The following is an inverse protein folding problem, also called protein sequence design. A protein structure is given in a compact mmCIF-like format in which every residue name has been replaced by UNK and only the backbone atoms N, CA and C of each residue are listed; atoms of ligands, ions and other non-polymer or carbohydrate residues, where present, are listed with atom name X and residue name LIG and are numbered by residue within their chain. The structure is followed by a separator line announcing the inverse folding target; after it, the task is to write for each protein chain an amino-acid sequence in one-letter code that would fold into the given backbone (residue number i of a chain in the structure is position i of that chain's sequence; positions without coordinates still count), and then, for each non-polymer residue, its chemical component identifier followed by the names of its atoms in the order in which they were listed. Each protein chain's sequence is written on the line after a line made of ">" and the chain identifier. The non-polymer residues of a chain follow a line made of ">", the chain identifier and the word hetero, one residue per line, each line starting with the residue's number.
data_IF_366149652902
#
_entry.id   IF_366149652902
#
_cell.length_a   1.000
_cell.length_b   1.000
_cell.length_c   1.000
_cell.angle_alpha   90.00
_cell.angle_beta   90.00
_cell.angle_gamma   90.00
#
_symmetry.space_group_name_H-M   'P 1'
#
loop_
_entity.id
_entity.type
_entity.pdbx_description
1 polymer ?
#
# COMPACT_ATOMS: atom_id res chain seq x y z
N UNK A 1 16.40 -1.47 1.18
CA UNK A 1 15.35 -0.22 0.21
C UNK A 1 14.82 -1.51 -0.73
N UNK A 2 14.19 -1.38 -0.87
CA UNK A 2 13.17 -2.23 -2.22
C UNK A 2 13.52 -1.66 -3.67
N UNK A 3 13.50 -2.96 -4.00
CA UNK A 3 14.12 -2.81 -5.46
C UNK A 3 12.79 -2.08 -6.44
N UNK A 4 13.24 -2.47 -7.58
CA UNK A 4 12.46 -1.07 -8.29
C UNK A 4 11.63 -1.51 -8.73
N UNK A 5 11.48 -3.28 -8.75
CA UNK A 5 10.37 -3.85 -9.56
C UNK A 5 8.98 -3.61 -8.40
N UNK A 6 9.00 -3.54 -6.88
CA UNK A 6 7.89 -3.82 -5.71
C UNK A 6 7.56 -2.20 -5.96
N UNK A 7 8.04 -1.43 -6.78
CA UNK A 7 7.24 -0.11 -7.06
C UNK A 7 5.94 -0.21 -7.88
N UNK A 8 5.22 0.98 -7.58
CA UNK A 8 4.14 1.12 -8.96
C UNK A 8 3.94 2.74 -9.17
N UNK A 9 4.23 3.24 -10.51
CA UNK A 9 3.77 4.54 -10.30
C UNK A 9 2.29 5.09 -10.35
N UNK A 10 1.92 6.01 -10.20
CA UNK A 10 0.75 6.80 -9.82
C UNK A 10 -0.11 6.60 -11.30
N UNK A 11 0.45 6.66 -11.86
CA UNK A 11 0.17 6.59 -13.15
C UNK A 11 -0.46 4.37 -13.81
N UNK A 12 0.16 3.89 -13.17
CA UNK A 12 0.19 2.53 -13.87
C UNK A 12 -1.03 2.36 -12.27
N UNK A 13 -0.93 2.81 -11.20
CA UNK A 13 -1.99 2.83 -10.17
C UNK A 13 -3.44 2.90 -11.06
N UNK A 14 -2.97 4.25 -11.50
CA UNK A 14 -4.50 4.51 -12.03
C UNK A 14 -5.06 3.59 -12.98
N UNK A 15 -3.92 3.50 -13.76
CA UNK A 15 -4.80 2.27 -14.92
C UNK A 15 -5.20 0.93 -14.44
N UNK A 16 -4.50 0.45 -13.45
CA UNK A 16 -5.16 -0.73 -12.50
C UNK A 16 -6.04 -0.88 -11.64
N UNK A 17 -6.44 0.37 -11.42
CA UNK A 17 -8.02 0.70 -10.52
C UNK A 17 -9.09 0.74 -11.32
N UNK A 18 -9.11 0.35 -13.41
CA UNK A 18 -9.92 0.37 -14.35
C UNK A 18 -10.33 -1.12 -14.43
N UNK A 19 -9.60 -2.25 -13.79
CA UNK A 19 -9.41 -3.31 -14.42
C UNK A 19 -10.43 -4.61 -13.26
N UNK A 20 -10.67 -5.11 -13.35
CA UNK A 20 -11.69 -6.42 -12.98
C UNK A 20 -10.11 -6.52 -12.05
N UNK A 21 -8.74 -6.94 -12.07
CA UNK A 21 -7.90 -6.95 -10.73
C UNK A 21 -7.64 -5.81 -10.05
N UNK A 22 -8.30 -4.11 -9.81
CA UNK A 22 -8.14 -3.43 -9.00
C UNK A 22 -6.98 -3.80 -7.67
N UNK A 23 -6.05 -3.01 -7.59
CA UNK A 23 -5.23 -3.68 -6.35
C UNK A 23 -6.30 -3.24 -5.17
N UNK A 24 -5.75 -3.85 -3.98
CA UNK A 24 -5.90 -2.82 -2.48
C UNK A 24 -5.37 -2.38 -2.55
N UNK A 25 -6.02 -0.60 -2.29
CA UNK A 25 -5.08 0.58 -2.12
C UNK A 25 -5.03 0.50 -0.39
N UNK A 26 -3.90 0.33 0.63
CA UNK A 26 -3.74 0.52 2.13
C UNK A 26 -3.22 1.75 2.07
N UNK A 27 -3.35 2.56 3.23
CA UNK A 27 -2.81 3.82 3.71
C UNK A 27 -2.17 3.40 4.70
N UNK A 28 -0.71 3.58 4.79
CA UNK A 28 0.51 3.13 6.24
C UNK A 28 0.65 4.63 6.76
N UNK A 29 0.22 5.42 5.88
CA UNK A 29 0.66 6.99 7.60
C UNK A 29 0.63 6.92 9.02
N UNK A 30 1.54 7.31 9.58
CA UNK A 30 1.41 7.41 10.69
C UNK A 30 0.13 7.61 11.50
N UNK A 31 -0.64 7.47 12.72
CA UNK A 31 -1.96 7.53 13.19
C UNK A 31 -2.03 9.10 13.28
N UNK A 32 -0.87 9.96 13.63
CA UNK A 32 -1.41 11.34 13.92
C UNK A 32 -1.40 12.26 12.51
N UNK A 33 -0.40 11.75 11.24
CA UNK A 33 -0.24 12.46 10.03
C UNK A 33 -1.66 11.95 9.71
N UNK A 34 -2.30 10.83 9.41
CA UNK A 34 -3.42 10.72 8.99
C UNK A 34 -4.79 11.72 9.47
N UNK A 35 -4.76 11.48 11.15
CA UNK A 35 -5.68 12.30 11.89
C UNK A 35 -5.58 13.49 11.10
N UNK A 36 -4.15 14.55 10.93
CA UNK A 36 -4.24 15.82 10.63
C UNK A 36 -4.65 15.78 8.93
N UNK A 37 -4.53 14.76 8.55
CA UNK A 37 -5.17 15.04 7.01
C UNK A 37 -6.09 13.86 6.19
N UNK A 38 -6.81 13.62 6.81
CA UNK A 38 -7.61 11.82 6.87
C UNK A 38 -8.22 11.91 5.18
N UNK A 39 -7.70 12.70 4.25
CA UNK A 39 -7.89 12.29 3.32
C UNK A 39 -7.09 11.25 2.40
N UNK A 40 -7.60 10.70 1.74
CA UNK A 40 -7.56 9.35 1.42
C UNK A 40 -7.44 9.14 -0.29
N UNK A 41 -6.32 8.01 -0.78
CA UNK A 41 -7.18 8.22 -2.10
C UNK A 41 -8.43 7.37 -2.48
N UNK A 42 -9.04 7.77 -3.68
CA UNK A 42 -9.98 6.57 -3.92
C UNK A 42 -9.66 5.51 -3.51
N UNK A 43 -10.69 4.63 -2.84
CA UNK A 43 -10.69 3.20 -2.33
C UNK A 43 -9.49 2.85 -1.32
N UNK A 44 -9.13 3.54 -0.84
CA UNK A 44 -7.97 3.14 0.21
C UNK A 44 -8.57 3.17 1.50
N UNK A 45 -7.97 2.16 2.29
CA UNK A 45 -8.23 1.98 3.61
C UNK A 45 -6.83 2.11 4.45
N UNK A 46 -7.05 3.17 5.41
CA UNK A 46 -5.69 3.22 6.73
C UNK A 46 -5.70 1.88 7.25
N UNK A 47 -4.34 1.69 7.75
CA UNK A 47 -3.90 0.14 8.46
C UNK A 47 -3.02 1.09 9.00
N UNK A 48 -2.47 0.14 10.10
CA UNK A 48 -1.22 0.50 10.84
C UNK A 48 -0.09 -0.36 10.41
N UNK A 49 0.88 0.60 9.82
CA UNK A 49 1.93 -0.08 9.27
C UNK A 49 2.47 -1.42 10.13
N UNK A 50 2.43 -0.85 11.64
CA UNK A 50 3.13 -2.01 12.40
C UNK A 50 2.28 -3.60 12.74
N UNK A 51 1.22 -3.32 12.06
CA UNK A 51 0.36 -4.59 12.44
C UNK A 51 0.07 -5.31 10.99
N UNK A 52 0.63 -4.96 9.64
CA UNK A 52 0.68 -6.02 8.51
C UNK A 52 0.29 -7.41 8.62
N UNK A 53 0.61 -8.41 9.46
CA UNK A 53 0.62 -9.77 9.79
C UNK A 53 -0.48 -9.80 10.38
N UNK A 54 -1.21 -9.06 10.99
CA UNK A 54 -3.43 -8.74 11.72
C UNK A 54 -3.96 -8.41 10.45
N UNK A 55 -3.77 -7.88 9.51
CA UNK A 55 -4.73 -7.56 8.48
C UNK A 55 -4.40 -7.88 7.61
N UNK A 56 -3.61 -8.50 6.85
CA UNK A 56 -3.07 -8.95 5.37
C UNK A 56 -4.14 -9.65 5.06
N UNK A 57 -4.44 -10.81 5.94
CA UNK A 57 -5.69 -11.63 5.56
C UNK A 57 -6.95 -11.27 5.38
N UNK A 58 -7.22 -9.99 5.63
CA UNK A 58 -7.90 -9.68 5.49
C UNK A 58 -8.63 -9.19 4.11
N UNK A 59 -7.97 -9.56 3.06
CA UNK A 59 -7.96 -8.76 1.50
C UNK A 59 -7.57 -10.06 0.76
N UNK A 60 -8.48 -10.09 -0.53
CA UNK A 60 -8.59 -11.20 -1.23
C UNK A 60 -6.56 -10.71 -2.05
N UNK A 61 -6.37 -12.41 -1.71
CA UNK A 61 -5.17 -12.71 -2.20
C UNK A 61 -4.78 -12.81 -3.63
N UNK A 62 -5.90 -12.79 -4.75
CA UNK A 62 -5.77 -12.72 -5.90
C UNK A 62 -5.90 -11.28 -6.20
N UNK A 63 -5.48 -10.79 -5.34
CA UNK A 63 -5.73 -8.82 -5.98
C UNK A 63 -4.39 -8.24 -5.49
N UNK A 64 -3.48 -7.55 -6.23
CA UNK A 64 -2.66 -7.18 -5.29
C UNK A 64 -2.58 -5.78 -3.85
N UNK A 65 -1.85 -5.67 -3.53
CA UNK A 65 -2.08 -4.81 -2.25
C UNK A 65 -0.53 -3.32 -2.81
N UNK A 66 -1.44 -2.43 -2.82
CA UNK A 66 -0.10 -0.84 -3.60
C UNK A 66 -0.56 0.06 -2.05
N UNK A 67 1.13 0.25 -1.03
CA UNK A 67 0.85 0.50 -0.27
C UNK A 67 1.27 1.75 -0.37
N UNK A 68 0.79 3.02 0.22
CA UNK A 68 0.74 4.39 0.32
C UNK A 68 0.92 5.08 1.50
N UNK A 69 2.21 5.82 1.63
CA UNK A 69 2.10 6.75 2.72
C UNK A 69 3.03 8.09 2.38
N UNK A 70 2.67 8.72 3.16
CA UNK A 70 3.05 10.11 3.19
C UNK A 70 4.57 10.41 3.10
N UNK A 71 5.18 10.85 2.43
CA UNK A 71 6.72 11.55 2.32
C UNK A 71 7.75 10.97 3.05
N UNK A 72 8.87 10.16 2.16
CA UNK A 72 9.86 9.31 2.82
C UNK A 72 9.71 7.69 2.27
N UNK A 73 8.77 7.45 2.02
CA UNK A 73 8.14 5.91 2.33
C UNK A 73 8.51 4.65 3.07
N UNK A 74 9.62 5.25 4.31
CA UNK A 74 10.10 4.38 4.86
C UNK A 74 9.24 3.27 5.05
N UNK A 75 7.67 3.92 5.83
CA UNK A 75 6.72 2.79 6.49
C UNK A 75 5.90 2.30 5.47
N UNK A 76 5.99 2.52 4.32
CA UNK A 76 5.21 1.82 2.77
C UNK A 76 6.39 1.16 2.64
N UNK A 77 7.69 1.29 2.68
CA UNK A 77 8.71 0.09 2.04
C UNK A 77 8.24 -0.94 3.18
N UNK A 78 8.86 -0.89 4.25
CA UNK A 78 9.01 -1.61 5.13
C UNK A 78 7.61 -2.86 5.11
N UNK A 79 6.10 -1.99 5.21
CA UNK A 79 5.42 -2.84 5.10
C UNK A 79 5.20 -3.85 3.86
N UNK A 80 5.36 -2.99 2.53
CA UNK A 80 5.78 -4.07 1.61
C UNK A 80 6.24 -4.88 1.72
N UNK A 81 8.05 -4.49 2.28
CA UNK A 81 8.52 -5.78 2.24
C UNK A 81 8.22 -6.69 3.59
N UNK A 82 7.43 -6.58 4.65
CA UNK A 82 6.90 -7.75 5.15
C UNK A 82 5.31 -8.35 4.54
N UNK A 83 5.13 -7.59 3.85
CA UNK A 83 3.88 -8.61 2.86
C UNK A 83 4.24 -9.63 2.07
N UNK A 84 5.64 -8.88 1.32
CA UNK A 84 6.12 -9.78 0.53
C UNK A 84 6.83 -10.96 0.79
N UNK A 85 7.52 -10.85 2.15
CA UNK A 85 8.10 -11.82 2.92
C UNK A 85 6.64 -13.13 3.22
N UNK A 86 5.79 -12.62 3.42
CA UNK A 86 4.25 -13.58 3.83
C UNK A 86 3.40 -14.29 2.71
N UNK A 87 4.56 -13.74 1.33
CA UNK A 87 3.80 -14.46 -0.19
C UNK A 87 2.76 -12.96 -0.81
N UNK A 88 2.46 -12.08 -0.20
CA UNK A 88 1.62 -11.15 -0.59
C UNK A 88 1.91 -10.66 -1.48
N UNK A 89 1.58 -10.05 -3.47
CA UNK A 89 1.97 -9.13 -4.06
C UNK A 89 1.62 -7.57 -3.66
N UNK A 90 2.96 -6.97 -3.14
CA UNK A 90 2.42 -5.78 -2.73
C UNK A 90 3.57 -5.12 -3.39
N UNK A 91 3.58 -3.65 -3.32
CA UNK A 91 3.90 -2.78 -4.01
C UNK A 91 3.52 -1.18 -3.29
N UNK A 92 4.74 -0.95 -3.70
CA UNK A 92 5.44 0.29 -2.99
C UNK A 92 4.60 1.65 -4.14
N UNK A 93 3.50 2.55 -3.62
CA UNK A 93 3.26 3.29 -4.34
C UNK A 93 4.01 4.77 -4.71
N UNK A 94 4.90 5.18 -5.64
CA UNK A 94 5.54 5.64 -6.37
C UNK A 94 5.35 7.71 -5.82
N UNK A 95 6.13 8.31 -5.31
CA UNK A 95 5.25 9.57 -4.75
C UNK A 95 4.54 9.70 -3.97
N UNK A 96 4.08 8.70 -3.43
CA UNK A 96 3.01 8.41 -2.36
C UNK A 96 3.41 8.70 -1.34
#
# INVERSE_FOLDING_TARGET
>A
MLSPGYSISPQDLWNAIATRMAPHIIDVRRRDAFEQSPHLLPGAIWRDAGKAQQWENDFDSARPIVVACKAGHEMSQTTVAQLRADGIDAHVLEGG
#
